data_IF_674136281360
#
_entry.id   IF_674136281360
#
_cell.length_a   1.000
_cell.length_b   1.000
_cell.length_c   1.000
_cell.angle_alpha   90.00
_cell.angle_beta   90.00
_cell.angle_gamma   90.00
#
_symmetry.space_group_name_H-M   'P 1'
#
loop_
_entity.id
_entity.type
_entity.pdbx_description
1 polymer ?
#
# COMPACT_ATOMS: atom_id res chain seq x y z
N UNK A 1 15.06 29.48 63.22
CA UNK A 1 14.25 30.57 62.30
C UNK A 1 14.77 30.59 60.87
N UNK A 2 14.24 30.65 59.71
CA UNK A 2 14.32 31.18 58.21
C UNK A 2 15.42 31.27 57.22
N UNK A 3 15.89 30.32 56.21
CA UNK A 3 14.76 30.02 55.78
C UNK A 3 15.62 29.00 54.46
N UNK A 4 14.79 27.93 54.43
CA UNK A 4 15.69 27.02 52.98
C UNK A 4 15.42 27.54 51.66
N UNK A 5 16.04 27.53 51.07
CA UNK A 5 15.85 27.63 49.28
C UNK A 5 17.07 27.06 48.89
N UNK A 6 16.51 25.65 48.56
CA UNK A 6 16.38 24.65 47.01
C UNK A 6 17.10 25.30 45.83
N UNK A 7 18.19 24.82 44.85
CA UNK A 7 18.57 25.22 43.94
C UNK A 7 17.55 24.53 42.85
N UNK A 8 16.53 24.96 42.47
CA UNK A 8 15.68 24.35 41.27
C UNK A 8 16.26 24.42 39.88
N UNK A 9 16.69 23.14 39.85
CA UNK A 9 17.55 22.90 38.48
C UNK A 9 15.92 22.76 37.50
N UNK A 10 15.82 23.94 36.84
CA UNK A 10 14.87 24.12 35.77
C UNK A 10 15.43 23.21 34.78
N UNK A 11 15.04 21.52 34.72
CA UNK A 11 15.21 21.19 33.35
C UNK A 11 14.29 21.46 32.14
N UNK A 12 14.72 22.41 31.41
CA UNK A 12 13.43 22.83 30.39
C UNK A 12 13.67 21.75 29.48
N UNK A 13 12.75 21.06 29.12
CA UNK A 13 12.40 20.16 28.36
C UNK A 13 12.14 21.01 26.82
N UNK A 14 12.58 21.17 26.29
CA UNK A 14 12.49 21.82 24.80
C UNK A 14 11.72 20.60 24.18
N UNK A 15 10.29 20.36 23.89
CA UNK A 15 9.61 19.96 23.45
C UNK A 15 9.89 20.35 21.84
N UNK A 16 10.64 19.92 21.31
CA UNK A 16 10.69 19.66 19.56
C UNK A 16 9.55 19.12 19.17
N UNK A 17 8.25 19.94 19.01
CA UNK A 17 7.36 19.52 18.25
C UNK A 17 7.80 18.83 16.84
N UNK A 18 8.04 17.35 16.76
CA UNK A 18 8.53 17.52 14.96
C UNK A 18 7.36 17.17 14.61
N UNK A 19 7.35 18.00 13.58
CA UNK A 19 6.00 18.33 12.49
C UNK A 19 5.49 16.78 12.34
N UNK A 20 4.96 16.39 12.79
CA UNK A 20 4.18 15.06 12.24
C UNK A 20 3.79 15.08 10.72
N UNK A 21 4.28 14.82 9.92
CA UNK A 21 3.44 14.43 8.82
C UNK A 21 3.18 13.05 8.76
N UNK A 22 1.76 13.18 7.83
CA UNK A 22 1.26 12.12 7.22
C UNK A 22 1.67 11.38 6.17
N UNK A 23 1.83 10.29 6.36
CA UNK A 23 2.36 9.33 4.96
C UNK A 23 1.73 9.66 3.58
N UNK A 24 0.78 9.67 3.73
CA UNK A 24 -0.15 9.96 2.73
C UNK A 24 -0.21 11.52 2.15
N UNK A 25 0.13 11.85 1.27
CA UNK A 25 0.17 13.64 0.71
C UNK A 25 -0.58 13.42 -0.04
N UNK A 26 -0.66 12.99 -1.29
CA UNK A 26 -1.39 13.06 -2.46
C UNK A 26 -2.39 11.89 -3.13
N UNK A 27 -3.44 12.21 -2.42
CA UNK A 27 -4.54 11.38 -2.17
C UNK A 27 -5.56 11.99 -3.01
N UNK A 28 -6.09 11.38 -4.13
CA UNK A 28 -7.17 11.32 -4.90
C UNK A 28 -8.06 10.19 -4.84
N UNK A 29 -9.58 11.04 -4.12
CA UNK A 29 -10.69 10.59 -3.92
C UNK A 29 -11.91 10.82 -5.34
N UNK A 30 -12.07 9.55 -5.89
CA UNK A 30 -13.41 9.82 -7.03
C UNK A 30 -14.45 9.02 -6.58
N UNK A 31 -15.58 9.13 -6.97
CA UNK A 31 -16.49 8.27 -6.63
C UNK A 31 -17.40 8.32 -8.29
N UNK A 32 -17.77 6.94 -8.37
CA UNK A 32 -18.79 6.60 -9.16
C UNK A 32 -19.85 6.32 -8.94
N UNK A 33 -21.15 7.18 -8.78
CA UNK A 33 -22.56 7.38 -8.27
C UNK A 33 -23.43 7.05 -8.92
N UNK A 34 -23.49 6.51 -10.25
CA UNK A 34 -24.41 6.67 -11.52
C UNK A 34 -25.38 5.73 -10.79
N UNK A 35 -25.01 4.90 -10.17
CA UNK A 35 -25.95 4.01 -9.64
C UNK A 35 -27.08 4.37 -8.37
N UNK A 36 -26.81 5.72 -7.89
CA UNK A 36 -27.14 6.20 -6.78
C UNK A 36 -28.61 7.28 -7.01
N UNK A 37 -29.61 7.46 -6.63
CA UNK A 37 -30.73 8.37 -6.45
C UNK A 37 -30.22 9.94 -6.28
N UNK A 38 -30.25 10.13 -6.71
CA UNK A 38 -30.03 12.09 -6.84
C UNK A 38 -30.03 12.53 -5.08
N UNK A 39 -30.86 12.12 -4.21
CA UNK A 39 -30.52 12.66 -3.38
C UNK A 39 -29.77 11.80 -2.42
N UNK A 40 -29.41 10.55 -2.16
CA UNK A 40 -28.61 9.62 -1.96
C UNK A 40 -27.04 10.26 -2.51
N UNK A 41 -27.10 11.31 -3.72
CA UNK A 41 -25.74 11.54 -4.56
C UNK A 41 -24.86 13.07 -3.54
N UNK A 42 -26.26 13.67 -3.32
CA UNK A 42 -26.16 14.52 -2.39
C UNK A 42 -25.48 14.54 -1.01
N UNK A 43 -26.02 13.57 -0.40
CA UNK A 43 -25.93 13.10 0.69
C UNK A 43 -24.33 12.07 0.64
N UNK A 44 -23.74 11.58 0.15
CA UNK A 44 -22.38 10.99 0.16
C UNK A 44 -21.44 11.86 -0.41
N UNK A 45 -21.52 12.94 -1.11
CA UNK A 45 -20.51 14.00 -1.42
C UNK A 45 -19.57 14.39 -0.41
N UNK A 46 -19.80 14.81 0.75
CA UNK A 46 -19.13 15.21 1.47
C UNK A 46 -17.85 13.63 2.03
N UNK A 47 -18.20 12.88 2.19
CA UNK A 47 -17.58 11.75 2.35
C UNK A 47 -16.00 11.69 1.47
N UNK A 48 -16.37 12.27 0.77
CA UNK A 48 -14.96 12.46 -0.59
C UNK A 48 -14.04 12.97 0.31
N UNK A 49 -14.09 14.35 0.65
CA UNK A 49 -12.94 15.05 1.47
C UNK A 49 -12.94 14.71 2.63
N UNK A 50 -14.16 13.99 3.57
CA UNK A 50 -13.50 13.24 4.66
C UNK A 50 -12.59 11.97 4.44
N UNK A 51 -13.05 11.02 3.49
CA UNK A 51 -11.80 10.02 3.06
C UNK A 51 -10.25 10.47 3.23
N UNK A 52 -10.18 11.63 2.68
CA UNK A 52 -8.88 12.56 1.91
C UNK A 52 -8.39 12.90 3.48
N UNK A 53 -9.37 13.59 4.32
CA UNK A 53 -8.98 13.92 5.56
C UNK A 53 -8.70 12.87 6.56
N UNK A 54 -8.82 11.38 6.68
CA UNK A 54 -9.08 10.83 7.21
C UNK A 54 -7.36 9.73 6.76
N UNK A 55 -7.02 10.10 5.43
CA UNK A 55 -5.56 9.34 5.62
C UNK A 55 -4.20 10.32 6.04
N UNK A 56 -5.01 11.68 4.98
CA UNK A 56 -3.78 12.71 5.41
C UNK A 56 -3.92 13.25 7.10
N UNK A 57 -4.75 12.76 7.80
CA UNK A 57 -4.45 13.71 9.23
C UNK A 57 -4.31 12.12 9.89
N UNK A 58 -3.88 11.25 9.73
CA UNK A 58 -3.51 10.38 10.54
C UNK A 58 -1.73 9.69 10.04
N UNK A 59 -1.21 9.64 11.46
CA UNK A 59 0.21 8.97 11.45
C UNK A 59 -0.11 7.46 11.41
N UNK A 60 0.47 6.68 10.42
CA UNK A 60 -0.03 5.57 10.10
C UNK A 60 1.63 4.63 10.91
N UNK A 61 2.54 4.96 10.54
CA UNK A 61 3.70 4.56 11.32
C UNK A 61 4.81 6.02 11.37
N UNK A 62 4.66 5.37 13.11
CA UNK A 62 6.30 6.64 13.43
C UNK A 62 7.39 6.23 12.87
N UNK A 63 8.26 5.22 12.72
CA UNK A 63 9.29 5.14 12.10
C UNK A 63 9.27 5.72 10.90
N UNK A 64 8.54 4.91 10.07
CA UNK A 64 8.11 5.48 8.79
C UNK A 64 7.05 7.12 7.78
N UNK A 65 7.50 7.75 9.19
CA UNK A 65 6.35 9.08 9.10
C UNK A 65 6.88 9.77 8.00
N UNK A 66 7.95 9.75 7.51
CA UNK A 66 8.35 11.28 6.21
C UNK A 66 8.28 10.36 5.15
N UNK A 67 7.48 9.42 4.76
CA UNK A 67 7.05 8.69 3.73
C UNK A 67 6.32 9.58 2.87
N UNK A 68 6.23 9.70 1.68
CA UNK A 68 5.55 10.88 0.64
C UNK A 68 4.76 9.88 -0.27
N UNK A 69 3.88 8.91 0.09
CA UNK A 69 2.80 7.55 -0.60
C UNK A 69 1.45 8.47 -1.40
N UNK A 70 1.67 8.52 -2.69
CA UNK A 70 0.13 8.62 -3.19
C UNK A 70 -0.78 7.63 -3.23
N UNK A 71 -2.02 8.49 -3.03
CA UNK A 71 -2.78 7.63 -2.99
C UNK A 71 -4.27 7.83 -3.85
N UNK A 72 -4.28 6.83 -4.93
CA UNK A 72 -5.61 6.86 -5.47
C UNK A 72 -6.86 6.14 -5.22
N UNK A 73 -7.90 6.51 -4.82
CA UNK A 73 -8.97 6.01 -4.41
C UNK A 73 -10.41 6.00 -5.63
N UNK A 74 -10.77 5.11 -5.72
CA UNK A 74 -11.97 5.56 -6.44
C UNK A 74 -12.77 4.31 -6.12
N UNK A 75 -14.52 4.94 -5.56
CA UNK A 75 -15.77 3.87 -5.68
C UNK A 75 -16.61 3.83 -6.37
N UNK A 76 -16.81 2.59 -6.38
CA UNK A 76 -18.27 2.66 -7.38
C UNK A 76 -19.04 1.83 -6.91
N UNK A 77 -20.37 2.72 -6.36
CA UNK A 77 -21.58 2.33 -5.94
C UNK A 77 -22.52 1.68 -6.49
N UNK A 78 -22.73 0.77 -5.83
CA UNK A 78 -23.53 -0.21 -6.38
C UNK A 78 -25.09 -0.10 -5.82
N UNK A 79 -25.30 0.50 -4.78
CA UNK A 79 -27.16 0.61 -4.28
C UNK A 79 -26.64 1.15 -2.78
N UNK A 80 -27.61 1.78 -2.24
CA UNK A 80 -28.41 1.68 -0.74
C UNK A 80 -29.01 0.79 -0.45
N UNK A 81 -28.94 0.33 0.99
CA UNK A 81 -29.91 -0.50 1.25
C UNK A 81 -30.47 0.04 2.72
N UNK A 82 -31.90 0.13 3.19
CA UNK A 82 -31.91 1.24 4.33
C UNK A 82 -33.06 0.43 5.34
N UNK A 83 -32.30 0.10 6.60
CA UNK A 83 -33.04 -0.52 7.64
C UNK A 83 -33.00 0.52 8.70
N UNK A 84 -34.00 1.00 8.70
CA UNK A 84 -34.71 2.29 9.93
C UNK A 84 -33.92 3.62 9.23
N UNK A 85 -33.36 3.95 10.16
CA UNK A 85 -32.74 5.38 9.99
C UNK A 85 -31.03 4.91 9.29
N UNK A 86 -30.95 3.77 9.57
CA UNK A 86 -29.73 3.59 9.19
C UNK A 86 -29.45 3.42 7.81
N UNK A 87 -29.02 4.30 6.80
CA UNK A 87 -28.31 4.13 5.37
C UNK A 87 -26.73 3.15 5.68
N UNK A 88 -26.61 1.79 5.02
CA UNK A 88 -25.70 0.77 4.09
C UNK A 88 -25.68 0.96 2.45
N UNK A 89 -24.62 1.65 2.37
CA UNK A 89 -23.68 1.43 1.06
C UNK A 89 -23.28 0.43 0.88
N UNK A 90 -23.38 0.02 -0.48
CA UNK A 90 -22.74 -1.26 -1.04
C UNK A 90 -22.07 -0.32 -2.19
N UNK A 91 -20.87 -0.88 -2.74
CA UNK A 91 -19.87 -0.46 -3.16
C UNK A 91 -18.66 -1.48 -4.03
N UNK A 92 -17.71 -1.32 -5.07
CA UNK A 92 -16.99 -1.47 -5.25
C UNK A 92 -15.71 -0.24 -5.20
N UNK A 93 -14.44 -1.03 -4.58
CA UNK A 93 -13.31 0.05 -4.27
C UNK A 93 -11.66 -0.35 -5.28
N UNK A 94 -11.44 0.70 -5.88
CA UNK A 94 -10.11 0.46 -6.05
C UNK A 94 -9.03 1.62 -5.29
N UNK A 95 -8.46 1.08 -5.12
CA UNK A 95 -6.97 1.97 -3.82
C UNK A 95 -5.56 1.26 -5.11
N UNK A 96 -4.96 2.45 -4.62
CA UNK A 96 -3.61 2.19 -5.29
C UNK A 96 -2.64 3.42 -5.30
N UNK A 97 -1.21 3.04 -5.09
CA UNK A 97 0.04 3.86 -5.01
C UNK A 97 -0.04 4.98 -6.24
N UNK A 98 -0.53 4.43 -7.70
CA UNK A 98 -0.34 5.28 -8.85
C UNK A 98 0.36 4.29 -9.53
N UNK A 99 1.41 3.18 -9.01
CA UNK A 99 2.44 1.74 -9.12
C UNK A 99 2.00 0.54 -9.24
N UNK A 100 2.56 -0.71 -8.54
CA UNK A 100 2.08 -2.13 -8.68
C UNK A 100 1.12 -2.22 -7.68
N UNK A 101 1.53 -1.27 -6.68
CA UNK A 101 0.27 -1.73 -5.38
C UNK A 101 -1.23 -0.92 -6.10
N UNK A 102 -1.66 -2.03 -6.25
CA UNK A 102 -3.20 -1.66 -7.03
C UNK A 102 -4.56 -3.22 -6.47
N UNK A 103 -5.37 -2.49 -5.25
CA UNK A 103 -6.30 -3.63 -4.48
C UNK A 103 -7.39 -3.11 -5.19
N UNK A 104 -8.47 -4.16 -5.82
CA UNK A 104 -9.61 -3.91 -6.28
C UNK A 104 -10.67 -4.95 -4.98
N UNK A 105 -11.64 -4.68 -4.36
CA UNK A 105 -12.66 -5.01 -3.79
C UNK A 105 -13.94 -4.62 -4.47
N UNK A 106 -14.39 -6.27 -4.15
CA UNK A 106 -15.99 -6.10 -5.16
C UNK A 106 -16.81 -5.98 -3.88
N UNK A 107 -16.30 -5.90 -2.70
CA UNK A 107 -17.48 -6.15 -1.33
C UNK A 107 -17.39 -4.89 -0.16
N UNK A 108 -17.11 -3.96 -0.73
CA UNK A 108 -17.47 -2.81 0.14
C UNK A 108 -18.69 -2.78 0.94
N UNK A 109 -18.75 -2.58 1.94
CA UNK A 109 -20.61 -2.20 3.31
C UNK A 109 -20.22 -1.26 3.97
N UNK A 110 -20.64 -0.45 3.73
CA UNK A 110 -20.64 0.53 5.09
C UNK A 110 -21.40 1.60 5.37
N UNK A 111 -22.33 2.09 6.83
CA UNK A 111 -22.46 2.88 6.85
C UNK A 111 -22.13 4.63 6.87
N UNK A 112 -23.04 5.38 6.16
CA UNK A 112 -22.73 6.30 6.51
C UNK A 112 -23.65 7.81 7.27
N UNK A 113 -22.63 8.28 8.01
CA UNK A 113 -23.95 9.72 9.10
C UNK A 113 -22.96 10.73 8.69
N UNK A 114 -23.57 11.84 8.06
CA UNK A 114 -22.96 13.18 7.82
C UNK A 114 -22.88 13.66 9.11
N UNK A 115 -22.73 13.38 10.38
CA UNK A 115 -22.39 14.05 11.69
C UNK A 115 -21.36 14.16 12.30
N UNK A 116 -20.39 12.86 11.75
CA UNK A 116 -18.79 12.81 12.50
C UNK A 116 -17.56 13.11 11.84
N UNK A 117 -16.85 12.92 12.19
CA UNK A 117 -15.35 12.86 11.21
C UNK A 117 -14.43 11.23 11.65
N UNK A 118 -14.11 11.00 10.27
CA UNK A 118 -13.96 9.11 10.23
C UNK A 118 -12.78 9.36 11.48
N UNK A 119 -12.64 8.37 12.08
CA UNK A 119 -11.42 7.91 12.95
C UNK A 119 -11.45 6.60 12.92
N UNK A 120 -10.37 6.13 13.32
CA UNK A 120 -9.99 4.29 13.17
C UNK A 120 -9.68 4.28 14.62
N UNK A 121 -10.82 3.23 15.62
CA UNK A 121 -10.12 2.77 16.38
C UNK A 121 -9.50 1.21 16.53
N UNK A 122 -8.47 0.93 16.70
CA UNK A 122 -8.19 -0.70 16.56
C UNK A 122 -8.49 -1.68 17.31
N UNK A 123 -9.80 -0.87 18.72
CA UNK A 123 -10.59 -2.14 19.26
C UNK A 123 -11.96 -1.68 19.02
N UNK A 124 -12.53 -0.65 18.33
CA UNK A 124 -13.98 -0.40 18.20
C UNK A 124 -14.26 -0.82 16.38
N UNK A 125 -14.50 -1.69 15.99
CA UNK A 125 -14.90 -1.90 14.75
C UNK A 125 -15.90 -0.98 14.03
N UNK A 126 -15.41 -0.06 13.39
CA UNK A 126 -16.43 1.03 12.18
C UNK A 126 -16.04 0.14 10.46
N UNK A 127 -17.51 -0.04 10.68
CA UNK A 127 -17.00 0.00 8.87
C UNK A 127 -16.77 0.22 7.68
N UNK A 128 -16.46 1.59 7.62
CA UNK A 128 -15.65 2.58 7.02
C UNK A 128 -14.56 2.97 7.57
N UNK A 129 -14.40 3.62 8.67
CA UNK A 129 -13.00 3.72 9.14
C UNK A 129 -12.24 2.35 9.15
N UNK A 130 -12.69 0.91 9.37
CA UNK A 130 -11.75 -0.15 9.21
C UNK A 130 -11.40 -0.71 7.87
N UNK A 131 -11.79 -0.17 7.32
CA UNK A 131 -12.26 -0.77 5.74
C UNK A 131 -11.60 0.06 5.34
N UNK A 132 -10.99 1.51 5.14
CA UNK A 132 -10.35 2.46 4.98
C UNK A 132 -8.88 2.03 5.37
N UNK A 133 -9.08 1.83 7.30
CA UNK A 133 -7.79 1.55 7.67
C UNK A 133 -7.00 -0.05 7.00
N UNK A 134 -7.70 -0.85 6.78
CA UNK A 134 -7.32 -1.73 5.92
C UNK A 134 -6.73 -2.03 4.66
N UNK A 135 -6.61 -0.89 3.96
CA UNK A 135 -6.37 -0.56 2.33
C UNK A 135 -5.25 0.58 2.93
N UNK A 136 -5.39 1.23 3.72
CA UNK A 136 -4.31 2.29 3.97
C UNK A 136 -2.87 1.55 4.69
N UNK A 137 -3.01 0.23 5.45
CA UNK A 137 -2.22 -0.42 6.18
C UNK A 137 -1.57 -1.06 4.89
N UNK A 138 -2.39 -1.54 4.60
CA UNK A 138 -1.87 -2.33 3.23
C UNK A 138 -0.84 -1.86 1.90
N UNK A 139 -1.64 -0.50 1.25
CA UNK A 139 -0.11 0.44 1.07
C UNK A 139 0.71 0.76 1.41
N UNK A 140 0.85 1.29 2.81
CA UNK A 140 1.56 1.17 3.35
C UNK A 140 2.99 0.30 3.47
N UNK A 141 2.02 -1.59 3.92
CA UNK A 141 3.19 -2.37 4.09
C UNK A 141 3.50 -2.46 3.05
N UNK A 142 3.37 -2.42 1.40
CA UNK A 142 4.42 -2.40 0.23
C UNK A 142 5.14 -1.62 0.10
N UNK A 143 4.78 -0.30 0.47
CA UNK A 143 5.95 1.36 0.68
C UNK A 143 7.12 0.72 1.63
N UNK A 144 6.70 -0.13 2.60
CA UNK A 144 7.70 -0.03 3.69
C UNK A 144 8.27 -1.23 3.43
N UNK A 145 8.31 -2.09 2.60
CA UNK A 145 8.58 -3.29 1.89
C UNK A 145 9.86 -2.85 0.82
N UNK A 146 9.71 -1.40 0.25
CA UNK A 146 10.71 -0.95 -0.60
C UNK A 146 12.34 -0.54 0.01
N UNK A 147 12.07 -0.23 1.60
CA UNK A 147 13.01 0.37 2.37
C UNK A 147 13.74 -0.84 3.42
N UNK A 148 12.79 -1.44 3.85
CA UNK A 148 13.19 -2.67 4.71
C UNK A 148 12.71 -4.19 4.49
N UNK A 149 13.78 -5.10 4.36
CA UNK A 149 13.50 -6.43 3.73
C UNK A 149 11.94 -6.53 4.88
N UNK A 150 11.18 -7.16 4.03
CA UNK A 150 9.60 -7.58 5.52
C UNK A 150 9.94 -6.89 5.84
N UNK A 151 9.90 -5.54 5.68
CA UNK A 151 9.38 -4.33 6.95
C UNK A 151 7.83 -4.21 7.36
N UNK A 152 7.31 -4.41 6.32
CA UNK A 152 5.63 -4.10 6.19
C UNK A 152 5.01 -5.34 7.10
N UNK A 153 5.42 -5.92 7.40
CA UNK A 153 4.99 -7.23 8.55
C UNK A 153 3.85 -6.54 9.23
N UNK A 154 4.65 -5.30 10.26
CA UNK A 154 3.62 -4.93 11.07
C UNK A 154 2.18 -4.75 10.69
N UNK A 155 2.43 -3.91 9.29
CA UNK A 155 0.87 -3.76 8.73
C UNK A 155 0.15 -4.51 7.58
N UNK A 156 1.29 -5.73 7.49
CA UNK A 156 0.30 -6.66 7.29
C UNK A 156 -0.80 -7.50 8.20
N UNK A 157 -0.03 -7.42 9.32
CA UNK A 157 -0.65 -8.26 10.38
C UNK A 157 -1.85 -7.01 11.48
N UNK A 158 -1.75 -5.56 11.35
CA UNK A 158 -2.67 -4.86 11.30
C UNK A 158 -4.12 -5.33 10.41
N UNK A 159 -4.03 -5.36 9.51
CA UNK A 159 -4.85 -5.79 8.04
C UNK A 159 -5.39 -6.76 9.53
N UNK A 160 -4.73 -7.87 8.85
CA UNK A 160 -5.22 -9.27 9.57
C UNK A 160 -6.11 -8.78 10.78
N UNK A 161 -5.83 -8.41 11.44
CA UNK A 161 -6.55 -8.06 12.38
C UNK A 161 -7.44 -7.40 12.43
N UNK A 162 -7.48 -6.19 11.49
CA UNK A 162 -8.89 -5.66 10.72
C UNK A 162 -9.72 -6.58 10.14
N UNK A 163 -9.53 -7.20 9.56
CA UNK A 163 -10.11 -8.24 8.75
C UNK A 163 -10.83 -9.43 9.36
N UNK A 164 -10.17 -10.21 10.37
CA UNK A 164 -10.82 -11.13 11.18
C UNK A 164 -12.09 -9.74 12.27
N UNK A 165 -11.75 -9.02 12.59
CA UNK A 165 -13.33 -8.29 13.52
C UNK A 165 -14.21 -7.65 12.61
N UNK A 166 -13.85 -7.54 10.87
CA UNK A 166 -14.70 -6.89 10.29
C UNK A 166 -15.61 -8.52 9.72
N UNK A 167 -14.98 -9.33 9.57
CA UNK A 167 -15.41 -10.71 9.23
C UNK A 167 -16.58 -10.96 10.04
N UNK A 168 -16.20 -11.27 11.43
CA UNK A 168 -16.97 -11.43 12.62
C UNK A 168 -18.12 -10.16 12.95
N UNK A 169 -17.99 -9.09 12.46
CA UNK A 169 -18.65 -8.01 12.51
C UNK A 169 -20.69 -8.19 11.76
N UNK A 170 -21.23 -7.19 12.00
CA UNK A 170 -22.91 -7.41 11.46
C UNK A 170 -22.39 -7.06 10.09
N UNK A 171 -21.28 -6.71 9.46
CA UNK A 171 -21.35 -5.92 8.08
C UNK A 171 -20.09 -6.82 7.35
N UNK A 172 -20.34 -8.22 7.16
CA UNK A 172 -19.31 -8.95 6.87
C UNK A 172 -18.63 -8.88 5.68
N UNK A 173 -19.38 -8.46 4.30
CA UNK A 173 -19.30 -8.61 3.18
C UNK A 173 -17.75 -8.17 2.27
N UNK A 174 -17.46 -8.94 1.65
CA UNK A 174 -15.98 -8.85 1.69
C UNK A 174 -15.21 -9.13 2.07
N UNK A 175 -15.44 -8.85 3.85
CA UNK A 175 -14.05 -9.57 4.54
C UNK A 175 -13.14 -10.57 4.73
N UNK A 176 -14.33 -11.81 4.03
CA UNK A 176 -13.19 -13.45 3.93
C UNK A 176 -12.22 -12.85 2.79
N UNK A 177 -12.72 -11.97 1.40
CA UNK A 177 -11.54 -12.00 0.29
C UNK A 177 -10.71 -10.87 0.95
N UNK A 178 -10.87 -10.10 1.55
CA UNK A 178 -10.08 -9.65 2.58
C UNK A 178 -8.97 -10.34 3.01
N UNK A 179 -9.10 -11.28 3.93
CA UNK A 179 -8.22 -12.22 4.51
C UNK A 179 -7.34 -13.20 4.17
N UNK A 180 -8.40 -13.67 2.94
CA UNK A 180 -7.52 -14.37 1.76
C UNK A 180 -6.37 -13.71 1.38
N UNK A 181 -7.00 -12.36 0.70
CA UNK A 181 -5.59 -11.27 0.04
C UNK A 181 -4.21 -11.02 1.46
N UNK A 182 -4.79 -11.10 2.10
CA UNK A 182 -3.34 -10.39 3.32
C UNK A 182 -3.01 -12.29 3.40
N UNK A 183 -3.63 -13.24 3.04
CA UNK A 183 -2.68 -14.44 3.56
C UNK A 183 -1.91 -14.63 2.28
N UNK A 184 -2.22 -14.62 0.83
CA UNK A 184 -1.22 -14.22 -0.15
C UNK A 184 0.02 -13.45 -0.43
N UNK A 185 -0.97 -12.02 0.28
CA UNK A 185 0.16 -10.84 0.26
C UNK A 185 1.28 -11.28 1.90
N UNK A 186 1.14 -12.06 2.74
CA UNK A 186 1.66 -12.53 3.87
C UNK A 186 3.10 -13.07 3.50
N UNK A 187 2.40 -14.01 3.08
CA UNK A 187 3.22 -15.59 2.36
C UNK A 187 4.15 -15.61 1.64
N UNK A 188 3.71 -14.29 0.55
CA UNK A 188 4.59 -13.88 -0.55
C UNK A 188 5.88 -13.57 -0.04
N UNK A 189 6.54 -14.24 0.53
CA UNK A 189 7.88 -13.79 0.38
C UNK A 189 8.73 -13.77 -0.67
N UNK A 190 8.93 -13.99 -1.27
CA UNK A 190 9.54 -13.63 -2.81
C UNK A 190 9.12 -12.61 -3.44
N UNK A 191 7.84 -12.27 -3.57
CA UNK A 191 8.03 -10.92 -3.76
C UNK A 191 8.11 -9.75 -3.35
N UNK A 192 8.30 -9.87 -1.91
CA UNK A 192 8.60 -8.99 -1.26
C UNK A 192 9.97 -8.62 -0.92
N UNK A 193 10.51 -9.71 -1.16
CA UNK A 193 12.30 -9.58 -1.06
C UNK A 193 12.83 -9.27 -2.90
N UNK A 194 12.17 -9.29 -3.79
CA UNK A 194 12.58 -8.81 -5.12
C UNK A 194 12.16 -7.84 -5.02
N UNK A 195 10.85 -7.29 -4.33
CA UNK A 195 10.50 -5.58 -4.02
C UNK A 195 11.71 -5.10 -3.90
N UNK A 196 12.12 -5.69 -1.97
CA UNK A 196 13.15 -4.89 -1.64
C UNK A 196 14.53 -4.54 -2.82
N UNK A 197 14.81 -5.85 -3.16
CA UNK A 197 15.76 -6.05 -3.62
C UNK A 197 16.11 -4.51 -5.21
N UNK A 198 15.04 -4.70 -5.80
CA UNK A 198 14.70 -4.07 -6.75
C UNK A 198 15.18 -2.55 -6.62
N UNK A 199 14.05 -1.96 -5.27
CA UNK A 199 14.44 -0.62 -5.24
C UNK A 199 15.87 -0.40 -4.80
N UNK A 200 16.41 -1.23 -3.74
CA UNK A 200 17.82 -0.80 -3.42
C UNK A 200 19.08 -1.13 -4.38
N UNK A 201 18.74 -1.98 -5.79
CA UNK A 201 19.38 -1.98 -6.18
C UNK A 201 19.12 -0.78 -7.37
N UNK A 202 18.29 -0.16 -7.78
CA UNK A 202 18.43 1.09 -8.46
C UNK A 202 18.79 2.17 -8.04
N UNK A 203 18.37 2.47 -6.37
CA UNK A 203 19.23 3.53 -5.60
C UNK A 203 20.70 3.47 -5.53
N UNK A 204 21.20 2.09 -5.69
CA UNK A 204 22.61 1.88 -5.58
C UNK A 204 23.14 2.25 -7.29
N UNK A 205 22.32 1.92 -8.01
CA UNK A 205 22.88 2.57 -9.34
C UNK A 205 23.23 4.14 -9.84
N UNK A 206 22.18 4.70 -9.29
CA UNK A 206 22.05 5.95 -9.17
C UNK A 206 23.13 6.54 -8.33
N UNK A 207 23.86 5.91 -7.19
CA UNK A 207 24.83 6.15 -6.25
C UNK A 207 26.28 6.08 -6.77
N UNK A 208 26.03 5.11 -8.06
CA UNK A 208 27.60 4.45 -8.51
C UNK A 208 28.11 3.68 -8.35
N UNK A 209 27.33 2.86 -7.08
CA UNK A 209 27.99 1.68 -6.33
C UNK A 209 27.32 0.23 -7.52
N UNK A 210 28.20 0.26 -8.64
CA UNK A 210 27.52 -1.00 -9.39
C UNK A 210 27.59 -2.18 -8.98
N UNK A 211 28.59 -2.76 -8.58
CA UNK A 211 28.98 -4.01 -8.36
C UNK A 211 27.93 -4.34 -7.25
N UNK A 212 27.73 -3.99 -5.88
CA UNK A 212 26.46 -3.95 -4.94
C UNK A 212 25.33 -4.10 -5.99
N UNK A 213 24.80 -3.27 -6.74
CA UNK A 213 23.57 -2.86 -7.44
C UNK A 213 23.08 -4.32 -8.17
N UNK A 214 24.08 -4.76 -8.89
CA UNK A 214 24.10 -6.18 -9.74
C UNK A 214 23.99 -7.20 -8.97
N UNK A 215 24.80 -7.18 -7.67
CA UNK A 215 24.12 -8.18 -6.57
C UNK A 215 22.86 -8.21 -6.40
N UNK A 216 22.28 -6.90 -5.71
CA UNK A 216 21.05 -6.97 -5.51
C UNK A 216 19.33 -7.16 -6.51
N UNK A 217 20.22 -6.90 -7.40
CA UNK A 217 19.62 -7.48 -8.97
C UNK A 217 19.28 -9.04 -8.85
N UNK A 218 20.59 -9.84 -8.61
CA UNK A 218 20.58 -11.29 -8.44
C UNK A 218 20.11 -11.26 -7.82
N UNK A 219 19.40 -10.87 -6.24
CA UNK A 219 19.04 -11.14 -5.45
C UNK A 219 17.29 -11.21 -5.55
N UNK A 220 16.65 -9.70 -6.21
CA UNK A 220 15.05 -9.90 -7.19
C UNK A 220 15.29 -11.37 -7.86
N UNK A 221 16.06 -11.42 -8.65
CA UNK A 221 16.02 -12.65 -9.37
C UNK A 221 15.40 -14.22 -8.28
N UNK A 222 16.15 -13.92 -7.48
CA UNK A 222 16.08 -15.50 -6.28
C UNK A 222 15.01 -15.41 -5.63
N UNK A 223 14.60 -13.76 -5.51
CA UNK A 223 12.83 -13.57 -4.82
C UNK A 223 12.18 -13.92 -5.93
N UNK A 224 12.10 -13.59 -7.05
CA UNK A 224 10.99 -13.84 -8.27
C UNK A 224 10.79 -15.20 -8.49
N UNK A 225 12.58 -16.24 -8.44
CA UNK A 225 11.89 -17.93 -8.53
C UNK A 225 11.31 -18.33 -7.45
N UNK A 226 11.93 -17.87 -6.63
CA UNK A 226 10.76 -18.48 -4.99
C UNK A 226 8.98 -18.30 -5.41
N UNK A 227 8.94 -17.04 -5.47
CA UNK A 227 7.70 -17.17 -6.45
C UNK A 227 7.19 -17.94 -7.51
N UNK A 228 8.03 -17.98 -8.37
CA UNK A 228 7.74 -18.62 -9.63
C UNK A 228 7.28 -19.98 -9.02
N UNK A 229 8.34 -20.62 -8.41
CA UNK A 229 8.06 -22.49 -7.81
C UNK A 229 6.73 -22.73 -7.45
N UNK A 230 6.15 -21.10 -6.26
CA UNK A 230 4.91 -21.73 -5.50
C UNK A 230 3.76 -21.61 -6.35
N UNK A 231 3.42 -20.53 -7.11
CA UNK A 231 2.66 -19.76 -7.90
C UNK A 231 3.52 -18.77 -9.65
N UNK A 232 3.86 -19.54 -10.23
CA UNK A 232 4.52 -18.59 -11.83
C UNK A 232 3.33 -17.33 -12.18
N UNK A 233 2.00 -17.59 -11.83
CA UNK A 233 0.89 -16.45 -12.10
C UNK A 233 0.80 -15.49 -11.51
N UNK A 234 1.49 -15.29 -10.32
CA UNK A 234 0.95 -14.39 -9.22
C UNK A 234 0.36 -13.37 -9.59
N UNK A 235 -0.78 -12.55 -9.62
CA UNK A 235 -1.22 -11.61 -9.88
C UNK A 235 0.03 -10.08 -9.33
N UNK A 236 -0.16 -9.95 -8.19
CA UNK A 236 0.46 -9.00 -7.65
C UNK A 236 2.28 -9.20 -8.39
N UNK A 237 3.11 -9.85 -8.70
CA UNK A 237 3.94 -10.14 -8.45
C UNK A 237 4.09 -10.14 -10.22
N UNK A 238 3.43 -10.25 -11.34
CA UNK A 238 3.30 -9.98 -12.40
C UNK A 238 2.90 -8.18 -12.23
N UNK A 239 2.14 -7.97 -11.28
CA UNK A 239 1.98 -6.19 -12.04
C UNK A 239 3.15 -5.21 -11.50
N UNK A 240 3.97 -6.17 -10.40
CA UNK A 240 5.43 -5.23 -10.10
C UNK A 240 5.81 -5.83 -11.69
N UNK A 241 6.09 -6.72 -11.77
CA UNK A 241 7.32 -6.79 -13.00
C UNK A 241 6.49 -5.61 -14.09
N UNK A 242 5.35 -5.96 -14.96
CA UNK A 242 4.76 -4.83 -15.79
C UNK A 242 4.87 -3.63 -15.53
N UNK A 243 5.10 -2.91 -14.19
CA UNK A 243 5.47 -1.60 -14.19
C UNK A 243 6.36 -0.82 -14.17
N UNK A 244 7.25 -2.55 -13.68
CA UNK A 244 9.01 -2.10 -13.74
C UNK A 244 9.71 -2.45 -14.54
N UNK A 245 9.61 -3.19 -15.82
CA UNK A 245 9.93 -3.54 -16.72
C UNK A 245 10.60 -2.70 -17.87
N UNK A 246 9.93 -1.47 -18.12
CA UNK A 246 11.07 -0.31 -18.89
C UNK A 246 12.57 0.30 -17.83
N UNK A 247 12.43 0.12 -16.57
CA UNK A 247 13.09 0.35 -15.82
C UNK A 247 14.71 -0.49 -15.41
N UNK A 248 14.07 -1.39 -15.31
CA UNK A 248 14.76 -3.09 -15.07
C UNK A 248 14.93 -3.24 -16.31
N UNK A 249 15.04 -3.27 -17.79
CA UNK A 249 15.41 -3.37 -18.95
C UNK A 249 16.61 -2.06 -19.50
N UNK A 250 16.07 -0.78 -18.68
CA UNK A 250 17.01 0.10 -19.19
C UNK A 250 18.82 -0.38 -18.19
N UNK A 251 18.03 -0.31 -16.97
CA UNK A 251 19.50 -0.58 -15.85
C UNK A 251 19.93 -1.09 -15.88
N UNK A 252 19.10 -3.05 -16.36
CA UNK A 252 20.34 -3.82 -16.80
C UNK A 252 21.15 -3.83 -18.02
N UNK A 253 20.61 -2.64 -18.99
CA UNK A 253 21.16 -2.69 -20.36
C UNK A 253 22.26 -1.96 -20.08
N UNK A 254 22.57 -0.89 -19.11
CA UNK A 254 23.32 -0.04 -18.73
C UNK A 254 23.95 -0.85 -18.13
N UNK A 255 24.13 -1.66 -16.93
CA UNK A 255 25.22 -2.85 -16.42
C UNK A 255 25.69 -3.80 -16.79
N UNK A 256 25.14 -4.35 -18.52
CA UNK A 256 25.59 -5.20 -19.38
C UNK A 256 25.15 -6.72 -18.57
N UNK A 257 23.91 -6.70 -18.01
CA UNK A 257 23.62 -7.83 -17.57
C UNK A 257 22.86 -8.67 -18.22
N UNK A 258 23.51 -9.38 -19.36
CA UNK A 258 22.50 -10.35 -20.44
C UNK A 258 21.88 -11.58 -19.45
N UNK A 259 22.69 -12.09 -18.57
CA UNK A 259 22.12 -12.94 -17.91
C UNK A 259 20.94 -12.91 -17.03
N UNK A 260 20.57 -11.67 -16.31
CA UNK A 260 19.58 -11.01 -15.76
C UNK A 260 18.44 -10.94 -16.79
N UNK A 261 18.76 -10.32 -17.73
CA UNK A 261 17.97 -10.10 -18.66
C UNK A 261 17.28 -11.35 -19.14
N UNK A 262 17.75 -12.54 -19.46
CA UNK A 262 17.59 -13.64 -20.12
C UNK A 262 16.44 -14.44 -19.34
N UNK A 263 16.62 -14.21 -17.49
CA UNK A 263 16.22 -15.04 -16.62
C UNK A 263 14.67 -14.05 -16.97
N UNK A 264 14.73 -12.54 -16.41
CA UNK A 264 13.30 -11.87 -16.82
C UNK A 264 12.26 -12.34 -18.41
N UNK A 265 13.31 -13.02 -19.80
CA UNK A 265 12.32 -13.19 -20.17
C UNK A 265 11.33 -14.31 -20.52
N UNK A 266 12.16 -15.58 -19.25
CA UNK A 266 11.80 -16.63 -18.92
C UNK A 266 10.69 -16.87 -17.72
N UNK A 267 11.07 -15.64 -16.42
CA UNK A 267 9.97 -15.71 -15.95
C UNK A 267 8.91 -14.40 -15.82
N UNK A 268 9.31 -13.56 -16.61
CA UNK A 268 8.27 -12.72 -16.75
C UNK A 268 8.11 -12.13 -18.59
N UNK A 269 7.10 -13.59 -19.18
CA UNK A 269 6.84 -13.58 -20.64
C UNK A 269 6.02 -12.34 -20.81
N UNK A 270 5.34 -11.72 -20.47
CA UNK A 270 4.34 -10.78 -20.96
C UNK A 270 5.07 -9.69 -21.00
N UNK A 271 5.85 -9.46 -20.52
CA UNK A 271 7.41 -8.62 -20.78
C UNK A 271 8.56 -8.29 -21.63
N UNK A 272 8.49 -9.95 -22.48
CA UNK A 272 9.85 -10.53 -23.12
C UNK A 272 10.25 -9.45 -24.10
N UNK A 273 9.13 -8.83 -25.13
CA UNK A 273 9.58 -7.88 -25.84
C UNK A 273 9.97 -6.58 -25.28
N UNK A 274 10.22 -6.03 -24.24
CA UNK A 274 10.97 -5.02 -23.36
C UNK A 274 12.17 -5.48 -22.78
N UNK A 275 12.44 -6.57 -22.52
CA UNK A 275 13.61 -7.23 -21.72
C UNK A 275 14.20 -7.87 -23.39
N UNK A 276 14.47 -8.21 -24.17
CA UNK A 276 15.17 -8.89 -25.28
C UNK A 276 15.39 -7.54 -26.18
N UNK A 277 14.56 -6.35 -26.19
CA UNK A 277 15.43 -4.65 -26.80
C UNK A 277 16.91 -4.69 -25.88
N UNK A 278 16.79 -4.87 -24.43
CA UNK A 278 17.45 -4.49 -23.91
C UNK A 278 19.18 -5.57 -24.42
N UNK A 279 18.83 -6.87 -24.42
CA UNK A 279 19.84 -7.89 -24.94
C UNK A 279 20.44 -7.78 -26.59
N UNK A 280 19.53 -6.93 -27.04
CA UNK A 280 19.31 -6.54 -28.76
C UNK A 280 20.97 -4.89 -28.49
N UNK A 281 19.92 -4.39 -27.83
CA UNK A 281 21.54 -3.25 -27.18
C UNK A 281 22.70 -3.31 -26.80
N UNK A 282 22.89 -4.54 -25.96
CA UNK A 282 24.07 -4.43 -25.01
C UNK A 282 25.11 -5.83 -26.33
N UNK A 283 24.32 -6.07 -27.47
CA UNK A 283 24.97 -6.93 -28.65
C UNK A 283 25.50 -6.19 -29.28
N UNK A 284 25.51 -5.06 -29.71
CA UNK A 284 25.85 -3.80 -30.62
C UNK A 284 26.71 -2.98 -30.06
#
# INVERSE_FOLDING_TARGET
MLFRRIIQITVFYFFYSVPLYAQFRQIEVTFDEQLLKSNIRQFILPLRDEVKRFYSATVWNEEFSDLNISLNIHFVFEGVSQKGSNQTFLAQALFSNGSDLRFFDKGVQFIYNDSGTLYYDPVIFDPLASFLAFYGNLILAGEIDTYTPEGGTSELEMCRSIAIRGNASDYPRGWMDRIQLINELSTNSGLRKARFAFYYAVDLFRQGEIETSISEFRNMIVGLDEVYEITPRNHHTLMFLKVHADTLTRVLTVLAQKDILMDLTELDPDNKKTYTKGLEEISE
#
